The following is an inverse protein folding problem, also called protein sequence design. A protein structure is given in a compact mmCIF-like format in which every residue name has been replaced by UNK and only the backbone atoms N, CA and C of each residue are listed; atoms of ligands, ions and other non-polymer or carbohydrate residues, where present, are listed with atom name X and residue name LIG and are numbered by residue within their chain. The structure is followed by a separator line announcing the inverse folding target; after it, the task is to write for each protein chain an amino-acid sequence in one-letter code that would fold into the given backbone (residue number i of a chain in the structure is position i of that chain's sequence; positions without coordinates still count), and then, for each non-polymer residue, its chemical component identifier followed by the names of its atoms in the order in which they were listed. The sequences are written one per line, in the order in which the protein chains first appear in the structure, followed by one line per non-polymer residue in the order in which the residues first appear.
data_IF_982790918046
#
_entry.id   IF_982790918046
#
_cell.length_a   1.000
_cell.length_b   1.000
_cell.length_c   1.000
_cell.angle_alpha   90.00
_cell.angle_beta   90.00
_cell.angle_gamma   90.00
#
_symmetry.space_group_name_H-M   'P 1'
#
loop_
_entity.id
_entity.type
_entity.pdbx_description
1 polymer ?
#
# COMPACT_ATOMS: atom_id res chain seq x y z
N UNK A 1 -3.32 8.44 12.78
CA UNK A 1 -2.22 8.37 11.95
C UNK A 1 -0.61 7.78 12.68
N UNK A 2 -0.71 6.73 11.75
CA UNK A 2 0.86 6.06 12.22
C UNK A 2 1.76 6.58 11.03
N UNK A 3 1.35 6.25 9.65
CA UNK A 3 2.48 7.65 9.01
C UNK A 3 1.89 8.47 8.34
N UNK A 4 3.35 9.12 8.87
CA UNK A 4 3.18 10.48 8.95
C UNK A 4 4.12 11.63 7.98
N UNK A 5 4.26 10.80 6.79
CA UNK A 5 5.23 11.49 5.47
C UNK A 5 5.41 10.59 4.52
N UNK A 6 4.68 11.24 3.27
CA UNK A 6 4.99 10.59 2.31
C UNK A 6 6.43 9.85 1.81
N UNK A 7 7.05 10.46 2.34
CA UNK A 7 8.52 9.68 2.65
C UNK A 7 8.86 7.94 3.06
N UNK A 8 7.55 7.87 3.46
CA UNK A 8 7.84 6.88 5.30
C UNK A 8 7.20 5.72 4.29
N UNK A 9 8.01 5.12 3.40
CA UNK A 9 7.96 3.89 2.36
C UNK A 9 9.19 3.51 1.90
N UNK A 10 8.95 2.28 1.52
CA UNK A 10 10.48 1.97 0.88
C UNK A 10 10.92 2.81 -0.46
N UNK A 11 12.00 2.68 -0.71
CA UNK A 11 12.53 3.72 -1.81
C UNK A 11 12.32 3.10 -2.96
N UNK A 12 12.21 1.55 -3.43
CA UNK A 12 11.84 0.92 -4.54
C UNK A 12 10.89 1.73 -5.24
N UNK A 13 10.00 2.53 -4.66
CA UNK A 13 7.98 2.76 -4.61
C UNK A 13 8.50 3.64 -5.72
N UNK A 14 9.34 5.00 -5.45
CA UNK A 14 9.76 5.59 -5.80
C UNK A 14 10.32 5.73 -7.30
N UNK A 15 11.79 4.61 -6.97
CA UNK A 15 12.16 4.54 -8.69
C UNK A 15 11.55 3.70 -9.44
N UNK A 16 10.77 2.97 -8.66
CA UNK A 16 9.91 2.25 -9.77
C UNK A 16 8.79 3.34 -10.24
N UNK A 17 7.89 3.71 -9.72
CA UNK A 17 6.98 4.82 -10.23
C UNK A 17 7.17 5.41 -11.04
N UNK A 18 8.93 6.34 -11.11
CA UNK A 18 9.26 7.30 -11.97
C UNK A 18 9.73 6.06 -13.49
N UNK A 19 9.81 5.41 -13.48
CA UNK A 19 9.68 4.70 -14.49
C UNK A 19 8.74 4.34 -15.13
N UNK A 20 7.43 3.94 -14.31
CA UNK A 20 6.22 3.92 -14.76
C UNK A 20 5.17 5.05 -14.77
N UNK A 21 5.89 6.40 -14.78
CA UNK A 21 5.67 7.26 -14.99
C UNK A 21 5.54 8.07 -16.18
N UNK A 22 6.98 7.58 -16.46
CA UNK A 22 7.63 8.07 -18.03
C UNK A 22 7.91 6.94 -19.47
N UNK A 23 7.28 5.69 -18.68
CA UNK A 23 7.04 4.20 -19.97
C UNK A 23 5.79 3.94 -19.92
N UNK A 24 5.17 4.21 -19.16
CA UNK A 24 4.28 3.61 -18.69
C UNK A 24 2.65 4.68 -17.96
N UNK A 25 2.49 5.46 -18.63
CA UNK A 25 1.79 5.82 -18.02
C UNK A 25 0.27 6.03 -17.73
N UNK A 26 -0.30 4.78 -18.72
CA UNK A 26 -1.44 4.76 -18.99
C UNK A 26 -1.88 3.13 -18.58
N UNK A 27 -0.52 2.36 -17.62
CA UNK A 27 -0.78 1.30 -17.34
C UNK A 27 -2.09 1.39 -16.47
N UNK A 28 -2.98 0.01 -16.01
CA UNK A 28 -3.68 0.06 -14.85
C UNK A 28 -3.16 -1.47 -14.14
N UNK A 29 -3.36 -1.58 -13.30
CA UNK A 29 -2.88 -2.26 -12.13
C UNK A 29 -3.85 -2.96 -11.11
N UNK A 30 -3.68 -4.12 -10.67
CA UNK A 30 -4.39 -4.07 -8.96
C UNK A 30 -3.56 -5.17 -8.16
N UNK A 31 -3.90 -4.67 -6.93
CA UNK A 31 -2.86 -5.37 -5.63
C UNK A 31 -3.81 -6.15 -5.20
N UNK A 32 -3.65 -6.98 -3.62
CA UNK A 32 -4.32 -8.10 -3.49
C UNK A 32 -3.49 -8.46 -2.32
N UNK A 33 -3.81 -7.49 -0.86
CA UNK A 33 -3.38 -8.63 0.64
C UNK A 33 -3.36 -9.71 0.44
N UNK A 34 -2.27 -10.35 1.44
CA UNK A 34 -2.46 -11.79 1.82
C UNK A 34 -1.80 -12.01 2.83
N UNK A 35 -2.33 -12.61 4.14
CA UNK A 35 -1.40 -12.56 5.22
C UNK A 35 -1.70 -14.55 4.78
N UNK A 36 0.12 -14.50 4.89
CA UNK A 36 0.51 -15.93 4.91
C UNK A 36 0.92 -16.80 6.14
N UNK A 37 0.48 -16.55 7.08
CA UNK A 37 0.78 -16.99 8.64
C UNK A 37 -0.90 -17.39 8.83
N UNK A 38 -0.64 -18.92 8.93
CA UNK A 38 -2.04 -19.68 9.21
C UNK A 38 -2.59 -19.31 10.52
N UNK A 39 -4.19 -19.54 10.57
CA UNK A 39 -5.12 -19.11 12.10
C UNK A 39 -4.59 -17.46 12.26
N UNK A 40 -4.39 -16.64 11.63
CA UNK A 40 -4.35 -15.23 12.05
C UNK A 40 -5.88 -14.61 11.72
N UNK A 41 -6.24 -13.92 12.49
CA UNK A 41 -7.34 -13.11 12.20
C UNK A 41 -7.45 -11.82 12.27
N UNK A 42 -7.16 -11.39 11.10
CA UNK A 42 -7.14 -9.60 10.80
C UNK A 42 -8.48 -9.11 10.91
N UNK A 43 -9.67 -9.75 10.93
CA UNK A 43 -11.00 -9.05 10.63
C UNK A 43 -11.40 -8.00 11.93
N UNK A 44 -10.87 -8.07 13.08
CA UNK A 44 -11.50 -7.35 14.03
C UNK A 44 -10.69 -5.58 13.71
N UNK A 45 -9.95 -5.57 13.33
CA UNK A 45 -9.00 -4.45 13.15
C UNK A 45 -9.62 -3.69 11.59
N UNK A 46 -10.27 -4.28 10.80
CA UNK A 46 -10.65 -3.76 9.85
C UNK A 46 -11.45 -2.11 9.59
N UNK A 47 -12.28 -1.88 11.14
CA UNK A 47 -12.78 -0.25 11.10
C UNK A 47 -10.84 0.56 11.16
N UNK A 48 -10.22 -0.10 12.08
CA UNK A 48 -8.96 1.05 12.54
C UNK A 48 -8.11 1.50 11.21
N UNK A 49 -7.75 -0.01 10.02
CA UNK A 49 -7.34 -0.11 9.05
C UNK A 49 -7.71 1.04 8.40
N UNK A 50 -9.29 1.32 8.21
CA UNK A 50 -10.23 2.01 7.35
C UNK A 50 -10.21 3.25 7.61
N UNK A 51 -9.64 3.71 9.35
CA UNK A 51 -9.69 5.14 9.20
C UNK A 51 -8.43 5.55 8.65
N UNK A 52 -6.98 4.87 8.96
CA UNK A 52 -5.91 5.09 8.93
C UNK A 52 -5.33 5.25 7.50
N UNK A 53 -6.53 4.62 6.65
CA UNK A 53 -6.17 4.72 4.98
C UNK A 53 -6.85 6.33 4.62
N UNK A 54 -8.05 6.78 5.28
CA UNK A 54 -9.09 8.11 5.04
C UNK A 54 -8.10 9.15 5.28
N UNK A 55 -6.92 8.66 5.93
CA UNK A 55 -6.68 10.52 6.71
C UNK A 55 -5.45 10.84 5.59
#
# INVERSE_FOLDING_TARGET
MIITSLLDTDLYKFTMMQVVLHHFPAARVEYRYKCRTPGVNLRPYLDEIREEIRH
#
